data_IF_608126723930
#
_entry.id   IF_608126723930
#
_cell.length_a   1.000
_cell.length_b   1.000
_cell.length_c   1.000
_cell.angle_alpha   90.00
_cell.angle_beta   90.00
_cell.angle_gamma   90.00
#
_symmetry.space_group_name_H-M   'P 1'
#
loop_
_entity.id
_entity.type
_entity.pdbx_description
1 polymer ?
#
# COMPACT_ATOMS: atom_id res chain seq x y z
N UNK A 1 -37.53 -21.93 -15.66
CA UNK A 1 -36.88 -20.62 -15.31
C UNK A 1 -37.99 -19.35 -14.92
N UNK A 2 -36.89 -18.64 -14.37
CA UNK A 2 -37.99 -17.32 -13.27
C UNK A 2 -37.31 -15.59 -14.28
N UNK A 3 -38.22 -15.80 -15.22
CA UNK A 3 -37.72 -14.74 -16.01
C UNK A 3 -37.76 -13.15 -15.66
N UNK A 4 -38.93 -13.29 -14.96
CA UNK A 4 -38.99 -11.84 -13.95
C UNK A 4 -38.48 -11.62 -12.52
N UNK A 5 -37.84 -12.52 -12.24
CA UNK A 5 -37.23 -12.81 -10.58
C UNK A 5 -35.75 -11.92 -10.80
N UNK A 6 -36.47 -10.96 -10.09
CA UNK A 6 -35.05 -9.56 -10.05
C UNK A 6 -34.22 -9.64 -8.74
N UNK A 7 -34.86 -10.25 -7.66
CA UNK A 7 -34.18 -10.58 -6.29
C UNK A 7 -34.41 -11.81 -6.14
N UNK A 8 -32.80 -12.23 -5.86
CA UNK A 8 -32.95 -13.84 -5.22
C UNK A 8 -32.55 -14.16 -3.50
N UNK A 9 -33.15 -14.58 -2.63
CA UNK A 9 -32.46 -13.97 -1.14
C UNK A 9 -32.48 -15.58 -0.70
N UNK A 10 -30.92 -15.74 -0.81
CA UNK A 10 -30.64 -17.79 -0.13
C UNK A 10 -29.71 -17.36 1.48
N UNK A 11 -30.35 -16.72 2.02
CA UNK A 11 -29.53 -16.16 3.64
C UNK A 11 -29.73 -17.41 4.45
N UNK A 12 -28.94 -17.93 5.54
CA UNK A 12 -28.39 -18.34 6.35
C UNK A 12 -29.40 -20.18 5.34
N UNK A 13 -28.75 -20.03 4.34
CA UNK A 13 -28.74 -21.65 3.92
C UNK A 13 -27.50 -22.35 3.92
N UNK A 14 -28.15 -23.50 4.16
CA UNK A 14 -26.34 -24.70 3.58
C UNK A 14 -25.77 -24.56 2.33
N UNK A 15 -26.05 -23.65 1.54
CA UNK A 15 -25.60 -23.77 0.08
C UNK A 15 -23.98 -23.63 -0.41
N UNK A 16 -23.41 -24.89 -0.41
CA UNK A 16 -22.07 -24.89 0.05
C UNK A 16 -21.49 -25.01 -1.78
N UNK A 17 -22.18 -25.47 -2.99
CA UNK A 17 -21.87 -25.05 -3.99
C UNK A 17 -22.46 -24.45 -5.20
N UNK A 18 -22.57 -23.89 -6.05
CA UNK A 18 -23.23 -23.47 -7.22
C UNK A 18 -23.26 -24.91 -8.37
N UNK A 19 -24.34 -25.20 -8.39
CA UNK A 19 -23.66 -26.79 -9.14
C UNK A 19 -24.36 -26.80 -10.54
N UNK A 20 -24.77 -25.74 -10.58
CA UNK A 20 -25.06 -25.50 -12.15
C UNK A 20 -24.59 -25.08 -13.52
N UNK A 21 -24.24 -25.29 -14.17
CA UNK A 21 -23.51 -24.59 -16.02
C UNK A 21 -23.74 -23.14 -15.83
N UNK A 22 -22.75 -22.70 -16.35
CA UNK A 22 -22.80 -21.07 -15.99
C UNK A 22 -23.82 -20.75 -17.17
N UNK A 23 -23.75 -21.23 -18.67
CA UNK A 23 -24.94 -21.14 -19.00
C UNK A 23 -26.89 -21.46 -18.77
N UNK A 24 -26.41 -22.55 -17.90
CA UNK A 24 -27.83 -22.33 -17.09
C UNK A 24 -28.11 -21.56 -16.45
N UNK A 25 -27.84 -20.33 -15.71
CA UNK A 25 -27.61 -19.42 -14.76
C UNK A 25 -28.49 -18.39 -15.37
N UNK A 26 -27.55 -17.87 -16.09
CA UNK A 26 -27.87 -17.05 -17.35
C UNK A 26 -29.76 -17.15 -17.87
N UNK A 27 -29.99 -18.58 -18.42
CA UNK A 27 -31.23 -18.81 -18.66
C UNK A 27 -31.73 -19.07 -17.41
N UNK A 28 -31.20 -19.32 -16.27
CA UNK A 28 -33.06 -19.58 -15.30
C UNK A 28 -33.33 -18.19 -14.98
N UNK A 29 -31.78 -17.38 -14.98
CA UNK A 29 -32.06 -15.90 -13.80
C UNK A 29 -32.04 -15.07 -14.90
N UNK A 30 -32.37 -14.88 -16.03
CA UNK A 30 -32.11 -13.53 -17.08
C UNK A 30 -32.11 -12.21 -16.61
N UNK A 31 -33.20 -11.76 -15.51
CA UNK A 31 -33.42 -10.50 -15.06
C UNK A 31 -32.83 -10.20 -13.39
N UNK A 32 -32.08 -11.37 -12.97
CA UNK A 32 -31.85 -10.84 -11.40
C UNK A 32 -30.23 -9.82 -11.55
N UNK A 33 -30.90 -9.25 -10.47
CA UNK A 33 -29.81 -8.19 -10.50
C UNK A 33 -29.75 -8.11 -8.39
N UNK A 34 -30.40 -8.88 -8.26
CA UNK A 34 -29.91 -8.73 -6.75
C UNK A 34 -29.62 -10.54 -5.78
N UNK A 35 -28.63 -10.87 -5.46
CA UNK A 35 -28.55 -11.81 -4.66
C UNK A 35 -27.90 -11.80 -3.64
N UNK A 36 -28.32 -12.53 -2.24
CA UNK A 36 -28.32 -12.45 -0.86
C UNK A 36 -27.49 -13.84 -1.12
N UNK A 37 -26.13 -13.96 -0.52
CA UNK A 37 -25.86 -15.68 0.15
C UNK A 37 -25.28 -15.24 1.61
N UNK A 38 -26.13 -14.05 2.42
CA UNK A 38 -25.60 -14.08 3.60
C UNK A 38 -25.83 -15.19 4.24
N UNK A 39 -24.33 -15.83 4.87
CA UNK A 39 -24.13 -16.89 5.89
C UNK A 39 -24.03 -18.16 5.12
N UNK A 40 -24.60 -18.00 4.04
CA UNK A 40 -23.87 -19.23 2.91
C UNK A 40 -23.08 -20.24 3.27
N UNK A 41 -23.11 -21.87 3.08
CA UNK A 41 -21.61 -22.58 3.05
C UNK A 41 -20.18 -22.63 2.38
N UNK A 42 -20.57 -21.65 1.28
CA UNK A 42 -19.45 -21.36 -0.32
C UNK A 42 -18.52 -21.33 0.37
N UNK A 43 -17.25 -22.23 -0.12
CA UNK A 43 -15.74 -22.50 0.40
C UNK A 43 -15.14 -22.46 -0.71
N UNK A 44 -15.56 -22.40 -2.23
CA UNK A 44 -14.86 -22.30 -3.42
C UNK A 44 -14.91 -20.69 -4.15
N UNK A 45 -14.01 -20.34 -4.64
CA UNK A 45 -13.63 -19.06 -5.48
C UNK A 45 -14.45 -19.44 -6.58
N UNK A 46 -14.52 -20.50 -7.20
CA UNK A 46 -15.57 -21.05 -8.54
C UNK A 46 -16.84 -20.11 -8.16
N UNK A 47 -17.33 -20.97 -7.00
CA UNK A 47 -18.87 -20.17 -6.97
C UNK A 47 -19.30 -19.28 -7.14
N UNK A 48 -18.15 -17.97 -6.56
CA UNK A 48 -18.30 -16.52 -6.59
C UNK A 48 -17.84 -16.31 -7.93
N UNK A 49 -17.03 -17.07 -9.10
CA UNK A 49 -16.92 -16.14 -10.11
C UNK A 49 -17.97 -16.63 -11.04
N UNK A 50 -18.81 -17.86 -10.63
CA UNK A 50 -20.05 -18.23 -11.41
C UNK A 50 -21.19 -17.41 -10.87
N UNK A 51 -21.14 -16.57 -10.50
CA UNK A 51 -22.16 -14.88 -10.20
C UNK A 51 -21.91 -13.98 -11.54
N UNK A 52 -20.66 -14.67 -12.25
CA UNK A 52 -20.46 -13.33 -13.38
C UNK A 52 -21.80 -13.80 -14.43
N UNK A 53 -22.03 -15.14 -14.62
CA UNK A 53 -23.06 -15.51 -15.79
C UNK A 53 -24.33 -14.85 -15.36
N UNK A 54 -24.89 -14.14 -14.12
CA UNK A 54 -26.15 -13.35 -14.57
C UNK A 54 -25.55 -12.20 -15.31
N UNK A 55 -26.60 -12.18 -16.18
CA UNK A 55 -25.57 -10.95 -17.69
C UNK A 55 -26.56 -9.20 -16.72
N UNK A 56 -27.27 -9.46 -15.47
CA UNK A 56 -27.43 -8.22 -14.91
C UNK A 56 -27.89 -7.59 -13.60
N UNK A 57 -26.62 -8.49 -13.34
CA UNK A 57 -26.15 -8.88 -11.46
C UNK A 57 -25.25 -7.62 -11.62
N UNK A 58 -25.74 -7.10 -10.40
CA UNK A 58 -25.89 -5.77 -9.53
C UNK A 58 -25.24 -5.38 -8.53
N UNK A 59 -25.89 -5.92 -7.67
CA UNK A 59 -25.51 -6.26 -5.60
C UNK A 59 -25.73 -7.90 -5.51
N UNK A 60 -24.84 -8.02 -4.43
CA UNK A 60 -24.27 -9.28 -3.98
C UNK A 60 -24.34 -8.75 -2.83
N UNK A 61 -24.72 -9.68 -1.99
CA UNK A 61 -24.21 -10.29 -0.38
C UNK A 61 -24.05 -11.45 0.03
N UNK A 62 -22.80 -11.06 0.60
CA UNK A 62 -21.35 -11.98 0.74
C UNK A 62 -21.00 -11.90 2.50
N UNK A 63 -21.98 -11.57 3.18
CA UNK A 63 -21.06 -11.60 4.68
C UNK A 63 -21.50 -13.04 5.42
N UNK A 64 -20.80 -13.68 6.10
CA UNK A 64 -20.72 -14.60 6.74
C UNK A 64 -20.12 -15.94 5.76
N UNK A 65 -19.46 -15.68 4.69
CA UNK A 65 -19.54 -16.85 3.64
C UNK A 65 -17.96 -16.87 4.76
N UNK A 66 -17.85 -18.70 4.73
CA UNK A 66 -16.72 -19.70 5.44
C UNK A 66 -15.56 -18.89 4.48
N UNK A 67 -15.68 -19.31 3.46
CA UNK A 67 -14.56 -18.94 2.09
C UNK A 67 -13.82 -17.36 2.22
N UNK A 68 -14.61 -16.70 3.01
CA UNK A 68 -14.02 -15.32 3.01
C UNK A 68 -13.35 -15.18 4.57
N UNK A 69 -13.61 -15.93 5.57
CA UNK A 69 -13.03 -15.56 6.69
C UNK A 69 -11.28 -15.86 6.80
N UNK A 70 -10.75 -15.80 6.38
CA UNK A 70 -9.41 -16.20 6.63
C UNK A 70 -8.43 -14.98 6.25
N UNK A 71 -9.46 -14.24 6.00
CA UNK A 71 -8.90 -12.46 5.18
C UNK A 71 -9.49 -11.35 5.77
N UNK A 72 -8.23 -10.80 5.63
CA UNK A 72 -8.44 -9.19 6.43
C UNK A 72 -10.06 -8.37 5.67
N UNK A 73 -10.81 -7.83 6.16
CA UNK A 73 -11.74 -7.22 5.31
C UNK A 73 -11.63 -6.02 4.37
N UNK A 74 -9.84 -5.69 4.42
CA UNK A 74 -10.10 -4.68 3.00
C UNK A 74 -10.12 -5.74 2.14
N UNK A 75 -9.22 -6.65 2.30
CA UNK A 75 -8.69 -8.12 1.15
C UNK A 75 -10.03 -8.83 0.95
N UNK A 76 -11.25 -9.18 1.59
CA UNK A 76 -12.16 -9.83 0.96
C UNK A 76 -12.83 -9.14 -0.03
N UNK A 77 -13.03 -7.54 0.45
CA UNK A 77 -13.88 -6.79 -0.65
C UNK A 77 -12.95 -6.29 -1.40
N UNK A 78 -11.48 -6.46 -1.38
CA UNK A 78 -10.78 -6.08 -3.02
C UNK A 78 -10.64 -7.27 -3.76
N UNK A 79 -10.99 -8.55 -3.32
CA UNK A 79 -10.80 -9.78 -3.80
C UNK A 79 -12.12 -9.86 -4.67
N UNK A 80 -13.85 -9.47 -3.42
CA UNK A 80 -14.39 -10.17 -4.24
C UNK A 80 -14.54 -8.98 -5.43
N UNK A 81 -14.77 -7.60 -5.30
CA UNK A 81 -14.62 -6.59 -6.57
C UNK A 81 -14.21 -6.76 -7.81
N UNK A 82 -12.82 -7.45 -7.56
CA UNK A 82 -12.00 -7.66 -8.94
C UNK A 82 -12.16 -9.33 -9.38
N UNK A 83 -12.94 -9.86 -8.87
CA UNK A 83 -13.77 -10.93 -9.26
C UNK A 83 -15.14 -10.80 -9.87
N UNK A 84 -16.03 -9.79 -10.00
CA UNK A 84 -17.11 -9.47 -10.11
C UNK A 84 -17.24 -7.66 -10.88
N UNK A 85 -16.75 -8.34 -11.86
CA UNK A 85 -16.61 -6.89 -12.65
C UNK A 85 -18.06 -5.91 -13.11
N UNK A 86 -19.35 -6.34 -12.74
CA UNK A 86 -20.41 -5.95 -13.26
C UNK A 86 -20.95 -5.46 -12.39
N UNK A 87 -21.24 -6.10 -10.57
CA UNK A 87 -21.30 -5.38 -9.62
C UNK A 87 -20.72 -4.41 -9.24
N UNK A 88 -21.67 -3.32 -8.81
CA UNK A 88 -21.76 -2.48 -8.72
C UNK A 88 -22.13 -1.97 -7.07
N UNK A 89 -22.61 -2.97 -6.73
CA UNK A 89 -22.79 -2.98 -5.15
C UNK A 89 -22.55 -4.01 -4.25
N UNK A 90 -21.43 -4.02 -3.25
CA UNK A 90 -21.26 -5.36 -2.24
C UNK A 90 -22.07 -5.09 -0.80
N UNK A 91 -22.74 -5.83 -0.08
CA UNK A 91 -22.32 -5.72 0.68
C UNK A 91 -23.54 -4.62 1.26
N UNK A 92 -23.92 -4.15 0.83
CA UNK A 92 -25.15 -2.90 0.97
C UNK A 92 -24.17 -1.45 0.10
N UNK A 93 -22.85 -1.23 0.39
CA UNK A 93 -21.99 -0.37 -0.35
C UNK A 93 -21.83 0.19 -1.36
N UNK A 94 -21.87 0.77 -2.28
CA UNK A 94 -21.43 1.22 -3.61
C UNK A 94 -20.28 0.74 -4.14
N UNK A 95 -19.75 0.13 -5.33
CA UNK A 95 -18.37 0.33 -5.54
C UNK A 95 -18.52 1.15 -6.66
N UNK A 96 -17.12 2.00 -6.19
CA UNK A 96 -16.66 3.08 -6.94
C UNK A 96 -15.45 2.55 -8.51
N UNK A 97 -15.82 3.71 -9.31
CA UNK A 97 -14.77 2.93 -10.31
C UNK A 97 -13.14 3.23 -9.33
N UNK A 98 -12.81 4.20 -9.09
CA UNK A 98 -11.31 4.23 -8.46
C UNK A 98 -11.41 3.03 -7.59
N UNK A 99 -11.98 2.47 -6.63
CA UNK A 99 -12.26 1.10 -6.18
C UNK A 99 -12.30 0.25 -6.80
N UNK A 100 -12.72 0.01 -7.89
CA UNK A 100 -12.71 -1.31 -8.66
C UNK A 100 -11.22 -1.27 -8.94
N UNK A 101 -10.63 -0.10 -9.72
CA UNK A 101 -9.40 0.21 -10.06
C UNK A 101 -8.37 -0.52 -9.38
N UNK A 102 -8.69 0.24 -7.91
CA UNK A 102 -7.77 -0.11 -6.68
C UNK A 102 -7.87 -1.77 -6.64
N UNK A 103 -8.56 -2.49 -6.81
CA UNK A 103 -9.25 -3.80 -6.29
C UNK A 103 -8.43 -4.49 -7.45
N UNK A 104 -8.78 -3.95 -8.71
CA UNK A 104 -8.01 -5.29 -9.89
C UNK A 104 -6.70 -5.32 -9.84
N UNK A 105 -6.37 -3.97 -9.32
CA UNK A 105 -4.86 -3.80 -9.31
C UNK A 105 -4.29 -4.67 -8.15
N UNK A 106 -4.55 -4.54 -6.62
CA UNK A 106 -4.51 -5.29 -5.91
C UNK A 106 -4.98 -6.79 -6.38
N UNK A 107 -5.70 -7.24 -6.79
CA UNK A 107 -5.51 -8.42 -7.83
C UNK A 107 -4.57 -9.27 -8.28
N UNK A 108 -3.88 -8.18 -8.74
CA UNK A 108 -2.97 -8.59 -10.18
C UNK A 108 -1.51 -9.16 -8.99
N UNK A 109 -1.57 -8.13 -8.43
CA UNK A 109 -0.29 -8.41 -7.51
C UNK A 109 -0.54 -9.19 -6.01
N UNK A 110 -1.68 -9.62 -5.73
CA UNK A 110 -2.14 -11.00 -4.67
C UNK A 110 -1.85 -12.02 -5.80
N UNK A 111 -1.79 -12.63 -6.89
CA UNK A 111 -1.41 -13.52 -7.95
C UNK A 111 -0.19 -13.60 -8.22
N UNK A 112 1.11 -12.60 -8.10
CA UNK A 112 1.82 -12.82 -8.56
C UNK A 112 3.00 -13.24 -8.50
N UNK A 113 3.07 -14.13 -7.60
CA UNK A 113 3.62 -15.49 -6.89
C UNK A 113 2.80 -16.79 -7.11
N UNK A 114 2.01 -16.56 -6.99
CA UNK A 114 1.61 -17.63 -7.56
C UNK A 114 1.64 -18.22 -8.86
N UNK A 115 1.45 -20.26 -9.06
CA UNK A 115 1.77 -20.51 -9.85
C UNK A 115 0.93 -20.13 -11.19
N UNK A 116 0.74 -20.40 -12.75
CA UNK A 116 0.46 -20.30 -13.61
C UNK A 116 -0.89 -20.51 -13.36
N UNK A 117 -0.86 -22.22 -13.16
CA UNK A 117 -1.88 -23.38 -13.61
C UNK A 117 -2.61 -23.38 -12.24
N UNK A 118 -2.44 -22.06 -11.08
CA UNK A 118 -3.63 -22.20 -9.70
C UNK A 118 -3.88 -20.96 -10.02
N UNK A 119 -3.62 -20.20 -10.24
CA UNK A 119 -3.84 -18.20 -10.70
C UNK A 119 -5.32 -18.63 -11.49
N UNK A 120 -6.33 -17.55 -11.13
CA UNK A 120 -7.80 -17.80 -11.69
C UNK A 120 -7.57 -17.29 -12.89
N UNK A 121 -8.90 -17.62 -13.94
CA UNK A 121 -8.77 -17.12 -15.44
C UNK A 121 -8.92 -15.54 -15.42
N UNK A 122 -9.77 -14.38 -14.07
CA UNK A 122 -9.73 -12.90 -14.28
C UNK A 122 -8.58 -12.44 -14.17
N UNK A 123 -7.28 -13.20 -13.79
CA UNK A 123 -5.65 -12.84 -13.36
C UNK A 123 -5.59 -12.46 -14.96
N UNK A 124 -5.85 -13.59 -15.59
CA UNK A 124 -4.63 -13.21 -17.30
C UNK A 124 -5.80 -11.93 -17.83
N UNK A 125 -7.35 -11.46 -17.98
CA UNK A 125 -7.94 -10.34 -18.22
C UNK A 125 -7.35 -9.03 -17.84
N UNK A 126 -7.28 -9.35 -16.41
CA UNK A 126 -6.35 -8.18 -15.66
C UNK A 126 -5.07 -7.51 -15.79
N UNK A 127 -4.16 -8.55 -16.34
CA UNK A 127 -3.08 -8.52 -17.03
C UNK A 127 -2.74 -7.90 -18.29
N UNK A 128 -3.53 -8.30 -18.93
CA UNK A 128 -4.29 -8.18 -20.13
C UNK A 128 -4.65 -6.59 -20.38
N UNK A 129 -5.74 -5.85 -19.38
CA UNK A 129 -5.98 -4.72 -19.23
C UNK A 129 -5.35 -3.94 -18.62
N UNK A 130 -3.84 -4.11 -17.97
CA UNK A 130 -3.41 -3.02 -16.84
C UNK A 130 -1.54 -3.46 -17.24
N UNK A 131 -1.27 -4.62 -17.66
CA UNK A 131 -0.42 -4.88 -17.55
C UNK A 131 0.01 -5.85 -16.22
N UNK A 132 1.63 -6.27 -16.25
CA UNK A 132 2.41 -7.02 -15.07
C UNK A 132 2.51 -5.49 -14.26
N UNK A 133 2.00 -5.72 -13.23
CA UNK A 133 2.04 -4.79 -11.92
C UNK A 133 3.36 -5.75 -10.83
N UNK A 134 4.29 -4.25 -10.41
CA UNK A 134 5.19 -4.57 -9.63
C UNK A 134 4.63 -4.51 -8.10
N UNK A 135 4.90 -5.48 -7.33
CA UNK A 135 5.13 -5.21 -5.60
C UNK A 135 5.30 -3.38 -5.49
N UNK A 136 4.10 -3.17 -4.69
CA UNK A 136 4.32 -1.96 -4.11
C UNK A 136 5.93 -1.64 -3.32
N UNK A 137 6.15 -0.72 -3.84
CA UNK A 137 7.27 -0.20 -2.46
C UNK A 137 7.08 0.14 -0.69
N UNK A 138 7.55 -0.78 0.05
CA UNK A 138 7.47 -0.22 1.04
C UNK A 138 7.92 0.94 1.43
N UNK A 139 7.34 2.30 1.52
CA UNK A 139 8.13 3.72 1.67
C UNK A 139 7.75 4.31 2.92
N UNK A 140 8.72 4.05 3.85
CA UNK A 140 8.48 4.55 5.18
C UNK A 140 8.17 6.55 5.06
N UNK A 141 6.61 6.61 4.97
CA UNK A 141 6.37 8.05 5.31
C UNK A 141 6.53 9.27 6.41
N UNK A 142 7.19 8.35 7.23
CA UNK A 142 7.46 8.40 8.39
C UNK A 142 8.50 9.29 8.38
N UNK A 143 8.24 11.35 8.86
CA UNK A 143 9.03 12.00 9.14
C UNK A 143 10.48 11.73 9.76
N UNK A 144 11.58 11.54 8.91
CA UNK A 144 13.09 11.46 9.51
C UNK A 144 13.41 12.11 10.66
N UNK A 145 13.48 11.43 11.88
CA UNK A 145 13.80 11.79 13.08
C UNK A 145 15.47 11.92 13.42
N UNK A 146 15.94 11.27 12.39
CA UNK A 146 17.35 11.08 12.71
C UNK A 146 18.24 10.71 11.28
N UNK A 147 19.50 11.07 10.82
CA UNK A 147 20.07 11.01 9.60
C UNK A 147 21.23 10.39 10.08
N UNK A 148 22.06 9.84 9.44
CA UNK A 148 23.33 9.41 9.68
C UNK A 148 23.93 9.87 8.67
N UNK A 149 25.04 10.43 9.28
CA UNK A 149 25.78 11.72 8.91
C UNK A 149 27.62 11.28 8.60
N UNK A 150 28.06 11.57 7.89
CA UNK A 150 29.91 11.89 7.83
C UNK A 150 30.53 13.45 8.19
N UNK A 151 30.78 13.21 9.20
CA UNK A 151 31.71 14.10 10.22
C UNK A 151 33.02 14.27 9.37
N UNK A 152 33.67 15.51 9.10
CA UNK A 152 34.56 15.54 8.22
C UNK A 152 35.29 16.63 9.10
N UNK A 153 36.72 16.28 9.63
CA UNK A 153 37.48 17.23 10.43
C UNK A 153 38.92 16.71 10.45
N UNK A 154 39.53 18.35 9.89
CA UNK A 154 41.08 17.82 8.91
C UNK A 154 40.95 16.67 7.81
N UNK A 155 41.99 15.53 8.53
CA UNK A 155 41.87 14.38 7.53
C UNK A 155 41.10 13.07 8.17
N UNK A 156 40.61 13.40 8.79
CA UNK A 156 39.47 12.42 9.41
C UNK A 156 38.28 12.46 9.23
N UNK A 157 37.36 11.48 9.00
CA UNK A 157 36.25 10.94 8.69
C UNK A 157 35.42 10.52 9.31
N UNK A 158 34.72 10.60 10.12
CA UNK A 158 33.81 9.61 10.93
C UNK A 158 32.16 9.75 11.05
N UNK A 159 31.75 8.75 11.01
CA UNK A 159 29.98 8.70 10.47
C UNK A 159 29.55 8.52 12.23
N UNK A 160 28.73 9.32 12.05
CA UNK A 160 27.85 9.71 12.91
C UNK A 160 26.02 9.55 13.13
N UNK A 161 25.58 8.87 13.82
CA UNK A 161 23.67 9.23 13.89
C UNK A 161 23.45 10.61 14.18
N UNK A 162 22.75 11.50 13.96
CA UNK A 162 22.85 12.51 14.83
C UNK A 162 20.92 12.82 14.57
N UNK A 163 20.35 13.29 15.19
CA UNK A 163 18.76 13.47 15.53
C UNK A 163 18.67 14.60 14.78
N UNK A 164 17.33 14.76 14.28
CA UNK A 164 17.50 15.78 13.36
C UNK A 164 16.09 17.15 13.74
N UNK A 165 15.59 16.76 15.43
CA UNK A 165 14.82 17.39 15.92
C UNK A 165 15.90 18.46 16.55
N UNK A 166 16.64 18.16 17.26
CA UNK A 166 18.22 19.04 18.13
C UNK A 166 18.88 19.83 17.32
N UNK A 167 19.16 20.69 18.04
CA UNK A 167 19.87 22.06 17.47
C UNK A 167 21.41 22.34 17.06
N UNK A 168 21.67 23.42 16.00
CA UNK A 168 23.37 23.13 15.78
C UNK A 168 23.95 23.26 16.94
N UNK A 169 23.61 23.96 18.49
CA UNK A 169 24.14 24.35 19.45
C UNK A 169 24.67 22.78 20.00
N UNK A 170 23.34 21.79 20.21
CA UNK A 170 23.15 20.46 20.82
C UNK A 170 24.33 19.60 19.92
N UNK A 171 24.25 19.49 18.71
CA UNK A 171 25.39 19.04 17.78
C UNK A 171 26.57 19.49 18.22
N UNK A 172 26.77 20.72 18.31
CA UNK A 172 28.20 20.94 18.32
C UNK A 172 28.68 20.43 20.09
N UNK A 173 28.02 20.26 20.45
CA UNK A 173 28.19 19.78 22.03
C UNK A 173 28.79 18.32 21.86
N UNK A 174 27.67 17.45 21.00
CA UNK A 174 27.85 15.96 20.74
C UNK A 174 29.06 16.07 19.84
N UNK A 175 29.39 17.10 19.14
CA UNK A 175 31.23 16.99 18.00
C UNK A 175 32.14 16.93 18.93
N UNK A 176 32.15 17.68 20.50
CA UNK A 176 33.20 18.24 21.24
C UNK A 176 33.67 16.91 21.50
N UNK A 177 33.74 15.81 21.64
CA UNK A 177 34.01 14.47 22.18
C UNK A 177 34.88 13.93 21.06
N UNK A 178 34.54 14.37 20.06
CA UNK A 178 34.65 13.56 18.64
C UNK A 178 36.32 14.73 18.10
N UNK A 179 35.95 15.89 18.09
CA UNK A 179 37.39 16.84 17.54
C UNK A 179 38.11 17.68 18.66
N UNK A 180 37.78 16.81 19.31
CA UNK A 180 38.30 17.94 21.15
C UNK A 180 38.63 19.36 20.56
N UNK A 181 37.63 20.14 20.43
CA UNK A 181 37.70 21.08 20.18
C UNK A 181 36.36 22.11 21.54
N UNK A 182 36.92 23.33 21.57
CA UNK A 182 35.59 24.00 22.51
C UNK A 182 34.43 24.61 21.49
N UNK A 183 33.40 24.13 22.03
CA UNK A 183 32.23 24.89 20.92
C UNK A 183 31.97 25.84 20.59
N UNK A 184 32.62 26.54 21.25
CA UNK A 184 33.24 28.66 20.49
C UNK A 184 33.86 28.60 19.57
N UNK A 185 34.57 27.60 19.12
CA UNK A 185 35.93 27.56 17.84
C UNK A 185 35.19 26.35 17.11
N UNK A 186 33.86 25.89 17.08
CA UNK A 186 33.90 25.05 15.79
C UNK A 186 32.98 26.10 14.55
N UNK A 187 33.41 25.75 13.65
CA UNK A 187 32.49 26.27 12.30
C UNK A 187 32.15 25.25 11.93
N UNK A 188 30.81 25.01 11.56
CA UNK A 188 30.20 24.31 11.01
C UNK A 188 29.52 24.29 9.43
N UNK A 189 29.63 23.15 8.52
CA UNK A 189 29.32 23.51 7.14
C UNK A 189 28.59 22.01 6.92
N UNK A 190 27.80 22.37 6.04
CA UNK A 190 26.56 21.36 5.79
C UNK A 190 26.55 20.84 4.36
N UNK A 191 27.05 20.20 3.87
CA UNK A 191 27.05 19.90 2.09
C UNK A 191 25.75 18.34 2.11
N UNK A 192 24.68 19.34 1.53
CA UNK A 192 23.79 19.04 0.85
C UNK A 192 24.09 18.23 -1.06
N UNK A 193 24.28 17.18 -0.68
CA UNK A 193 24.71 16.19 -1.71
C UNK A 193 24.08 16.61 -3.37
N UNK A 194 22.94 17.03 -3.08
CA UNK A 194 21.55 17.64 -4.58
C UNK A 194 22.06 18.83 -4.50
N UNK A 195 22.20 20.20 -3.79
CA UNK A 195 22.23 21.33 -4.01
C UNK A 195 23.57 21.86 -5.01
N UNK A 196 23.12 22.74 -5.53
CA UNK A 196 24.15 23.99 -6.56
C UNK A 196 24.53 24.75 -6.12
N UNK A 197 24.59 24.96 -5.02
CA UNK A 197 24.76 26.33 -4.11
C UNK A 197 26.12 25.86 -3.35
N UNK A 198 26.58 25.24 -3.25
CA UNK A 198 27.67 24.85 -2.09
C UNK A 198 27.81 24.63 -0.66
N UNK A 199 28.66 24.50 0.75
CA UNK A 199 28.13 24.68 1.59
C UNK A 199 27.59 25.57 2.44
N UNK A 200 26.60 25.08 2.89
CA UNK A 200 25.73 25.98 4.31
C UNK A 200 26.67 25.97 5.22
N UNK A 201 26.69 27.32 5.94
CA UNK A 201 27.43 27.42 7.23
C UNK A 201 26.36 27.11 8.33
N UNK A 202 26.57 26.46 9.39
CA UNK A 202 25.53 26.40 9.99
C UNK A 202 25.71 27.17 11.49
N UNK A 203 25.26 28.57 11.17
CA UNK A 203 25.34 30.01 11.75
C UNK A 203 24.66 30.10 12.71
N UNK A 204 23.46 29.74 12.90
CA UNK A 204 22.75 29.70 14.00
C UNK A 204 22.53 28.91 14.53
N UNK A 205 23.00 28.98 16.44
CA UNK A 205 23.00 27.88 17.27
C UNK A 205 21.91 27.40 17.65
N UNK A 206 20.39 27.98 17.62
CA UNK A 206 19.45 27.74 17.83
C UNK A 206 18.31 26.92 16.94
N UNK A 207 18.52 27.14 15.74
CA UNK A 207 18.40 26.50 14.54
C UNK A 207 18.52 25.08 14.66
N UNK A 208 17.20 24.13 14.19
CA UNK A 208 16.77 23.25 14.33
C UNK A 208 17.36 22.21 12.81
N UNK A 209 18.14 20.82 13.50
CA UNK A 209 18.82 20.20 12.17
C UNK A 209 17.99 19.84 10.70
N UNK A 210 16.86 19.51 11.31
CA UNK A 210 15.48 19.16 10.14
C UNK A 210 15.36 20.37 8.96
N UNK A 211 15.81 21.18 9.58
CA UNK A 211 15.41 22.71 8.63
C UNK A 211 16.53 22.76 7.63
N UNK A 212 17.45 22.11 7.62
CA UNK A 212 18.89 21.83 6.95
C UNK A 212 18.17 20.92 5.54
N UNK A 213 17.05 19.98 5.91
CA UNK A 213 16.48 18.68 4.86
C UNK A 213 17.80 18.04 5.39
N UNK A 214 18.56 17.42 6.20
CA UNK A 214 19.59 16.68 6.32
C UNK A 214 18.95 15.08 6.13
N UNK A 215 19.77 14.17 5.20
CA UNK A 215 19.76 12.67 4.94
C UNK A 215 20.57 11.70 4.74
N UNK A 216 20.24 11.03 5.16
CA UNK A 216 21.63 9.92 5.33
C UNK A 216 22.53 9.92 4.23
N UNK A 217 23.82 9.81 4.38
CA UNK A 217 25.00 9.92 3.55
C UNK A 217 25.44 11.07 3.70
N UNK A 218 24.85 12.12 3.67
CA UNK A 218 25.07 13.86 3.69
C UNK A 218 26.31 14.02 5.05
N UNK A 219 26.78 14.94 4.42
CA UNK A 219 28.49 15.76 5.53
C UNK A 219 28.42 17.06 5.94
N UNK A 220 29.23 16.79 6.95
CA UNK A 220 29.12 18.34 7.74
C UNK A 220 30.65 17.96 7.95
N UNK A 221 30.81 19.45 7.80
CA UNK A 221 32.54 19.73 7.92
C UNK A 221 32.63 20.68 9.14
N UNK A 222 33.75 19.59 9.91
CA UNK A 222 33.74 21.23 10.80
C UNK A 222 35.48 21.41 10.72
N UNK A 223 35.10 22.80 10.94
CA UNK A 223 36.45 23.65 10.92
C UNK A 223 36.74 24.38 12.32
N UNK A 224 38.11 24.49 12.43
CA UNK A 224 38.64 25.68 13.66
C UNK A 224 38.42 26.95 13.50
N UNK A 225 37.90 27.37 14.35
CA UNK A 225 38.12 29.35 13.87
C UNK A 225 39.38 29.67 14.11
N UNK A 226 40.14 29.86 13.26
CA UNK A 226 41.33 30.61 12.90
C UNK A 226 40.98 32.15 14.40
N UNK A 227 42.12 32.49 15.10
CA UNK A 227 42.04 33.48 15.43
C UNK A 227 42.93 34.52 14.81
#
# INVERSE_FOLDING_TARGET
MFPSLDTLVLANNHLNAIEEPDDSLARLFPNLRSISLHKSGLQSWEDIDKLNSFPKLEEVRLLGIPLLQPYTTEERRKLVIARLPSVSKLNGSVVTEGEREDSERFFIRYYVDVPQEEVPFRYHELITKYGKLEPLAEVDLRPQSSAKVEVHYNDQVEEMSIRLDQTVAELKKQLKTLVQLPTSNMLLYYFDHEAPFGPEEMKYSSRALHSFGIRDGDKIYVESKTK
#
